data_IF_994947065370
#
_entry.id   IF_994947065370
#
_cell.length_a   1.000
_cell.length_b   1.000
_cell.length_c   1.000
_cell.angle_alpha   90.00
_cell.angle_beta   90.00
_cell.angle_gamma   90.00
#
_symmetry.space_group_name_H-M   'P 1'
#
loop_
_entity.id
_entity.type
_entity.pdbx_description
1 polymer ?
#
# COMPACT_ATOMS: atom_id res chain seq x y z
N UNK A 1 9.45 -8.35 32.90
CA UNK A 1 8.53 -7.29 33.70
C UNK A 1 7.98 -6.08 33.21
N UNK A 2 6.71 -6.10 33.48
CA UNK A 2 6.10 -4.80 32.81
C UNK A 2 5.92 -4.04 31.15
N UNK A 3 4.76 -5.25 30.58
CA UNK A 3 3.84 -4.48 30.25
C UNK A 3 3.35 -3.56 29.60
N UNK A 4 3.09 -3.67 27.99
CA UNK A 4 2.27 -2.94 27.21
C UNK A 4 1.26 -3.29 26.33
N UNK A 5 -0.35 -2.88 27.07
CA UNK A 5 -0.72 -3.15 26.79
C UNK A 5 -1.07 -2.37 25.17
N UNK A 6 -1.06 -2.77 24.07
CA UNK A 6 -1.39 -1.64 23.17
C UNK A 6 -2.35 -2.13 21.99
N UNK A 7 -3.56 -1.11 22.25
CA UNK A 7 -5.02 -1.02 22.51
C UNK A 7 -5.62 -1.33 21.15
N UNK A 8 -6.64 -1.66 20.81
CA UNK A 8 -7.51 -2.65 19.38
C UNK A 8 -8.20 -2.05 18.43
N UNK A 9 -7.00 -0.98 18.23
CA UNK A 9 -7.13 0.25 16.61
C UNK A 9 -6.90 0.40 15.84
N UNK A 10 -6.28 -0.76 15.32
CA UNK A 10 -5.71 -0.39 14.10
C UNK A 10 -6.63 -1.89 12.92
N UNK A 11 -6.46 -1.32 11.72
CA UNK A 11 -6.71 -2.61 11.00
C UNK A 11 -6.06 -4.05 11.20
N UNK A 12 -6.37 -5.30 11.08
CA UNK A 12 -5.57 -6.45 11.57
C UNK A 12 -4.20 -6.02 10.67
N UNK A 13 -3.07 -6.36 11.05
CA UNK A 13 -1.71 -6.79 10.61
C UNK A 13 -2.07 -8.07 9.61
N UNK A 14 -2.24 -7.67 8.31
CA UNK A 14 -2.44 -8.69 7.45
C UNK A 14 -1.56 -10.34 7.54
N UNK A 15 -0.50 -10.56 8.73
CA UNK A 15 0.23 -11.42 8.30
C UNK A 15 -0.46 -12.77 8.82
N UNK A 16 -1.59 -12.24 9.21
CA UNK A 16 -2.51 -13.76 9.72
C UNK A 16 -3.97 -14.08 8.28
N UNK A 17 -4.06 -12.91 7.58
CA UNK A 17 -4.96 -13.40 6.42
C UNK A 17 -4.61 -13.64 5.10
N UNK A 18 -3.05 -13.65 4.70
CA UNK A 18 -2.60 -13.94 3.41
C UNK A 18 -1.83 -15.27 4.21
N UNK A 19 -2.88 -16.19 3.55
CA UNK A 19 -2.15 -18.08 4.33
C UNK A 19 -0.87 -18.60 3.47
N UNK A 20 -0.87 -17.87 2.53
CA UNK A 20 0.29 -18.64 1.28
C UNK A 20 1.72 -18.82 1.43
N UNK A 21 1.75 -19.87 1.72
CA UNK A 21 3.17 -20.28 2.61
C UNK A 21 4.02 -19.99 1.96
N UNK A 22 4.71 -19.84 2.89
CA UNK A 22 6.42 -18.75 2.68
C UNK A 22 7.10 -20.22 2.29
N UNK A 23 6.96 -19.90 1.08
CA UNK A 23 8.16 -20.55 0.26
C UNK A 23 9.63 -19.92 -0.10
N UNK A 24 10.42 -20.52 -0.40
CA UNK A 24 11.91 -20.08 0.15
C UNK A 24 12.35 -18.90 -1.23
N UNK A 25 11.40 -18.00 -1.63
CA UNK A 25 11.57 -16.93 -2.43
C UNK A 25 11.27 -15.73 -2.62
N UNK A 26 10.51 -15.45 -1.26
CA UNK A 26 10.50 -14.14 -0.54
C UNK A 26 8.93 -13.35 -0.93
N UNK A 27 8.32 -14.43 -1.63
CA UNK A 27 7.02 -13.59 -2.39
C UNK A 27 6.31 -14.69 -2.34
N UNK A 28 5.15 -13.71 -2.05
CA UNK A 28 3.61 -15.03 -1.01
C UNK A 28 2.56 -14.88 -2.37
N UNK A 29 2.50 -16.01 -3.07
CA UNK A 29 1.13 -15.97 -4.51
C UNK A 29 0.00 -15.90 -3.22
N UNK A 30 -0.40 -14.75 -3.76
CA UNK A 30 -2.07 -14.28 -3.08
C UNK A 30 -2.75 -14.59 -3.82
N UNK A 31 -3.77 -16.22 -3.86
CA UNK A 31 -5.37 -16.54 -4.43
C UNK A 31 -6.30 -15.08 -4.49
N UNK A 32 -6.88 -15.37 -5.42
CA UNK A 32 -8.41 -14.09 -5.88
C UNK A 32 -9.08 -14.22 -4.65
N UNK A 33 -8.92 -15.63 -4.34
CA UNK A 33 -9.99 -15.58 -3.18
C UNK A 33 -9.60 -15.13 -1.61
N UNK A 34 -8.16 -15.53 -1.37
CA UNK A 34 -7.66 -14.78 -0.41
C UNK A 34 -7.57 -12.99 -0.45
N UNK A 35 -7.33 -12.60 -1.21
CA UNK A 35 -7.48 -11.29 -1.93
C UNK A 35 -8.96 -10.70 -1.98
N UNK A 36 -10.21 -11.19 -2.19
CA UNK A 36 -11.24 -11.11 -2.07
C UNK A 36 -11.70 -11.13 -0.47
N UNK A 37 -11.43 -12.35 -0.09
CA UNK A 37 -11.54 -12.27 1.54
C UNK A 37 -11.06 -11.37 2.46
N UNK A 38 -9.79 -10.79 2.07
CA UNK A 38 -8.74 -9.63 2.94
C UNK A 38 -9.58 -8.54 2.73
N UNK A 39 -10.06 -8.05 1.25
CA UNK A 39 -10.70 -7.56 0.97
C UNK A 39 -12.24 -6.92 1.85
N UNK A 40 -12.85 -8.05 2.24
CA UNK A 40 -14.07 -7.75 2.85
C UNK A 40 -13.67 -7.63 4.47
N UNK A 41 -12.66 -8.18 5.04
CA UNK A 41 -12.07 -8.08 6.58
C UNK A 41 -11.50 -6.26 6.53
N UNK A 42 -11.09 -5.82 5.60
CA UNK A 42 -10.68 -4.33 5.66
C UNK A 42 -12.11 -3.10 5.13
N UNK A 43 -13.33 -3.93 4.58
CA UNK A 43 -14.18 -2.86 4.51
C UNK A 43 -15.20 -3.02 5.70
N UNK A 44 -14.98 -4.44 6.77
CA UNK A 44 -15.96 -4.31 7.67
C UNK A 44 -14.99 -3.71 9.17
N UNK A 45 -13.70 -3.62 8.74
CA UNK A 45 -13.13 -2.61 9.84
C UNK A 45 -12.93 -1.46 9.28
N UNK A 46 -13.01 -0.74 8.31
CA UNK A 46 -13.75 0.62 8.18
C UNK A 46 -15.19 0.91 8.56
N UNK A 47 -15.75 0.37 8.48
CA UNK A 47 -17.46 0.19 8.16
C UNK A 47 -17.62 0.69 10.12
N UNK A 48 -16.88 -0.64 10.54
CA UNK A 48 -16.72 -0.33 12.20
C UNK A 48 -15.86 1.22 12.64
N UNK A 49 -15.21 1.42 12.26
CA UNK A 49 -14.62 2.43 12.75
C UNK A 49 -15.10 3.97 12.41
N UNK A 50 -15.63 3.70 11.14
CA UNK A 50 -16.69 4.68 11.07
C UNK A 50 -18.44 5.24 11.92
N UNK A 51 -18.70 3.85 11.72
CA UNK A 51 -19.95 3.57 12.77
C UNK A 51 -19.58 4.17 14.47
N UNK A 52 -18.08 3.41 14.84
CA UNK A 52 -17.71 4.02 16.57
C UNK A 52 -17.48 5.48 16.67
N UNK A 53 -16.61 6.53 15.46
CA UNK A 53 -16.89 7.73 15.72
C UNK A 53 -17.92 8.59 14.86
N UNK A 54 -19.19 8.00 14.93
CA UNK A 54 -20.22 8.35 14.33
C UNK A 54 -20.29 9.26 12.98
N UNK A 55 -19.75 8.35 11.96
CA UNK A 55 -19.55 9.06 11.02
C UNK A 55 -20.41 8.47 9.97
N UNK A 56 -21.20 8.97 9.58
CA UNK A 56 -22.28 8.81 8.52
C UNK A 56 -22.14 8.70 7.33
N UNK A 57 -21.81 7.91 6.02
CA UNK A 57 -21.71 8.34 5.13
C UNK A 57 -23.04 7.84 4.42
N UNK A 58 -23.07 8.71 2.79
CA UNK A 58 -24.57 8.94 2.16
C UNK A 58 -24.37 7.56 1.50
N UNK A 59 -25.51 7.07 0.81
CA UNK A 59 -25.79 5.76 0.33
C UNK A 59 -25.27 6.36 -1.52
N UNK A 60 -25.38 7.50 -1.55
CA UNK A 60 -24.67 8.04 -3.03
C UNK A 60 -23.27 8.43 -3.02
N UNK A 61 -22.50 8.32 -1.52
CA UNK A 61 -21.30 8.68 -1.37
C UNK A 61 -20.38 7.56 -2.52
N UNK A 62 -19.34 8.25 -3.37
CA UNK A 62 -18.31 8.03 -4.15
C UNK A 62 -16.96 8.69 -3.79
N UNK A 63 -16.31 7.93 -2.95
CA UNK A 63 -15.60 8.76 -2.53
C UNK A 63 -14.12 7.96 -3.05
N UNK A 64 -12.73 8.81 -3.10
CA UNK A 64 -11.40 8.71 -3.73
C UNK A 64 -10.48 8.24 -2.52
N UNK A 65 -9.92 7.35 -2.10
CA UNK A 65 -8.78 7.41 -1.27
C UNK A 65 -7.70 7.29 -2.11
N UNK A 66 -6.34 8.22 -1.47
CA UNK A 66 -5.20 8.62 -2.08
C UNK A 66 -4.44 8.26 -1.28
N UNK A 67 -3.51 7.49 -1.57
CA UNK A 67 -2.12 7.38 -0.41
C UNK A 67 -0.91 7.58 -1.04
N UNK A 68 -0.27 8.22 -0.19
CA UNK A 68 1.45 8.38 -0.49
C UNK A 68 1.92 7.41 -0.05
N UNK A 69 2.78 6.51 -1.26
CA UNK A 69 3.45 5.35 -1.08
C UNK A 69 4.75 5.34 0.20
N UNK A 70 4.93 6.74 0.72
CA UNK A 70 6.44 6.60 1.42
C UNK A 70 5.41 6.78 2.96
N UNK A 71 5.23 7.88 2.85
CA UNK A 71 4.65 8.24 4.36
C UNK A 71 3.13 7.62 4.88
N UNK A 72 2.45 7.05 4.07
CA UNK A 72 1.38 5.81 3.69
C UNK A 72 0.13 6.99 4.66
N UNK A 73 0.64 8.78 4.50
CA UNK A 73 -0.92 9.68 4.51
C UNK A 73 -1.88 9.44 3.27
N UNK A 74 -3.07 8.73 3.67
CA UNK A 74 -4.06 8.91 3.02
C UNK A 74 -4.71 10.46 3.06
N UNK A 75 -5.16 10.64 1.39
CA UNK A 75 -6.52 12.03 1.92
C UNK A 75 -7.53 11.27 1.34
N UNK A 76 -8.56 12.16 1.51
CA UNK A 76 -10.14 11.45 0.64
C UNK A 76 -10.41 12.82 0.04
N UNK A 77 -11.33 12.11 -1.67
CA UNK A 77 -12.24 13.43 -2.07
C UNK A 77 -13.27 12.74 -2.41
N UNK A 78 -14.31 13.03 -2.99
CA UNK A 78 -15.18 12.81 -3.41
C UNK A 78 -16.54 13.93 -3.34
N UNK A 79 -18.01 13.23 -3.20
CA UNK A 79 -19.34 13.96 -3.37
C UNK A 79 -19.58 13.83 -2.17
N UNK A 80 -18.40 14.28 -1.10
CA UNK A 80 -18.98 14.11 0.38
C UNK A 80 -18.73 15.56 1.33
N UNK A 81 -19.61 16.26 2.02
CA UNK A 81 -19.12 17.43 2.54
C UNK A 81 -17.97 17.57 3.25
N UNK A 82 -17.23 18.66 3.39
CA UNK A 82 -15.84 18.68 3.64
C UNK A 82 -15.03 17.86 4.85
N UNK A 83 -16.57 18.64 5.92
CA UNK A 83 -16.42 18.17 7.29
C UNK A 83 -16.44 16.49 7.40
N UNK A 84 -16.89 15.71 6.53
CA UNK A 84 -17.35 14.53 6.75
C UNK A 84 -15.77 14.09 6.20
N UNK A 85 -15.39 14.45 4.76
CA UNK A 85 -13.88 13.98 4.46
C UNK A 85 -12.42 13.89 4.98
N UNK A 86 -12.82 15.16 5.41
CA UNK A 86 -11.86 15.60 6.78
C UNK A 86 -12.08 14.78 8.04
N UNK A 87 -12.98 14.65 8.30
CA UNK A 87 -13.39 13.03 9.38
C UNK A 87 -12.55 11.64 9.37
N UNK A 88 -12.91 11.42 7.89
CA UNK A 88 -13.11 10.06 7.48
C UNK A 88 -11.27 10.19 7.04
N UNK A 89 -10.85 11.17 6.33
CA UNK A 89 -8.85 11.36 6.78
C UNK A 89 -8.58 11.19 7.76
N UNK A 90 -8.75 11.95 8.71
CA UNK A 90 -8.02 12.30 10.21
C UNK A 90 -8.38 10.55 10.55
N UNK A 91 -9.37 9.64 10.62
CA UNK A 91 -9.56 8.84 11.23
C UNK A 91 -8.48 7.65 10.60
N UNK A 92 -9.12 7.90 9.31
CA UNK A 92 -8.19 6.38 8.53
C UNK A 92 -6.24 6.67 8.61
N UNK A 93 -5.89 8.14 8.89
CA UNK A 93 -5.15 8.09 9.29
C UNK A 93 -4.21 7.61 10.59
N UNK A 94 -5.24 7.69 11.84
CA UNK A 94 -4.69 6.66 13.11
C UNK A 94 -3.75 5.78 13.03
N UNK A 95 -3.18 5.64 13.19
CA UNK A 95 -2.16 4.41 13.56
C UNK A 95 -1.66 3.64 12.26
N UNK A 96 -1.53 2.72 11.69
CA UNK A 96 -1.39 2.12 10.09
C UNK A 96 -2.40 2.07 9.45
N UNK A 97 -3.38 2.76 9.73
CA UNK A 97 -5.00 2.17 8.90
C UNK A 97 -4.29 2.54 7.48
N UNK A 98 -4.24 4.13 7.22
CA UNK A 98 -3.92 4.27 6.02
C UNK A 98 -3.02 2.86 5.26
N UNK A 99 -1.54 2.74 5.87
CA UNK A 99 -0.58 1.93 5.30
C UNK A 99 -0.83 0.83 4.87
N UNK A 100 -2.31 0.11 5.71
CA UNK A 100 -2.59 -1.03 5.86
C UNK A 100 -3.85 -1.15 4.60
N UNK A 101 -4.60 -0.10 4.38
CA UNK A 101 -5.59 0.18 2.80
C UNK A 101 -4.82 0.28 1.95
N UNK A 102 -3.04 1.08 1.47
CA UNK A 102 -2.30 0.85 0.54
C UNK A 102 -1.88 -0.69 0.14
N UNK A 103 -1.10 -0.66 1.45
CA UNK A 103 -0.52 -2.60 1.08
C UNK A 103 -1.42 -3.53 0.81
N UNK A 104 -2.49 -3.82 0.95
CA UNK A 104 -4.01 -4.40 0.27
C UNK A 104 -4.12 -3.64 -1.01
N UNK A 105 -4.21 -2.54 -1.71
CA UNK A 105 -4.51 -2.06 -2.62
C UNK A 105 -2.89 -2.93 -3.72
N UNK A 106 -1.91 -2.95 -2.78
CA UNK A 106 -0.59 -3.01 -3.73
C UNK A 106 -0.63 -4.88 -4.09
N UNK A 107 -0.84 -5.87 -2.93
CA UNK A 107 -1.60 -7.02 -3.37
C UNK A 107 -2.26 -7.57 -3.97
N UNK A 108 -3.60 -6.73 -3.90
CA UNK A 108 -4.84 -6.59 -4.93
C UNK A 108 -4.31 -6.09 -6.88
N UNK A 109 -3.31 -5.42 -7.00
CA UNK A 109 -3.32 -4.79 -8.25
C UNK A 109 -2.20 -6.06 -8.74
N UNK A 110 -1.75 -6.91 -8.35
CA UNK A 110 -0.79 -7.98 -8.95
C UNK A 110 -2.02 -9.31 -9.40
N UNK A 111 -1.61 -10.22 -10.25
CA UNK A 111 -2.70 -11.56 -10.83
C UNK A 111 -1.81 -12.58 -9.92
N UNK A 112 -2.18 -13.93 -10.57
CA UNK A 112 -1.92 -15.01 -9.86
C UNK A 112 0.35 -15.16 -9.80
N UNK A 113 0.34 -14.51 -11.23
CA UNK A 113 1.96 -14.82 -11.12
C UNK A 113 2.36 -13.64 -11.08
N UNK A 114 1.60 -13.04 -9.88
CA UNK A 114 2.77 -11.71 -9.70
C UNK A 114 2.82 -10.26 -10.46
N UNK A 115 2.16 -10.62 -11.93
CA UNK A 115 2.39 -9.23 -13.08
C UNK A 115 1.14 -8.21 -12.45
N UNK A 116 2.06 -7.24 -12.76
CA UNK A 116 0.94 -6.07 -12.06
C UNK A 116 -0.05 -5.62 -13.60
N UNK A 117 -1.56 -6.13 -12.75
CA UNK A 117 -2.25 -5.55 -13.93
C UNK A 117 -3.55 -4.62 -13.34
N UNK A 118 -2.75 -3.71 -12.59
CA UNK A 118 -3.88 -2.26 -12.26
C UNK A 118 -2.72 -1.04 -13.06
N UNK A 119 -3.58 -0.45 -13.93
CA UNK A 119 -2.94 0.67 -14.85
C UNK A 119 -2.18 1.95 -13.92
N UNK A 120 -2.41 2.10 -12.90
CA UNK A 120 -1.91 3.00 -11.73
C UNK A 120 -0.31 2.40 -11.73
N UNK A 121 -0.17 1.69 -11.52
CA UNK A 121 1.69 1.23 -11.52
C UNK A 121 2.38 0.51 -12.66
N UNK A 122 3.45 0.72 -12.39
CA UNK A 122 4.55 -0.13 -13.67
C UNK A 122 5.58 -0.19 -13.03
N UNK A 123 6.83 -1.08 -14.09
CA UNK A 123 8.21 -1.41 -13.54
C UNK A 123 8.50 -0.17 -13.30
N UNK A 124 8.72 1.21 -13.65
CA UNK A 124 9.57 2.41 -13.21
C UNK A 124 8.74 2.77 -11.96
N UNK A 125 7.40 2.93 -11.55
CA UNK A 125 7.55 3.13 -10.35
C UNK A 125 7.46 2.18 -9.27
N UNK A 126 6.90 0.79 -9.32
CA UNK A 126 7.79 0.22 -8.36
C UNK A 126 9.19 -0.07 -8.19
N UNK A 127 10.37 0.06 -9.28
CA UNK A 127 11.42 0.19 -8.96
C UNK A 127 11.89 1.65 -8.07
N UNK A 128 10.98 2.81 -8.14
CA UNK A 128 11.35 3.66 -7.52
C UNK A 128 10.71 3.91 -6.43
N UNK A 129 10.08 3.18 -5.95
CA UNK A 129 9.17 2.62 -4.69
C UNK A 129 10.08 2.03 -4.24
N UNK A 130 10.41 0.50 -4.52
CA UNK A 130 11.40 -0.08 -3.76
C UNK A 130 13.06 0.67 -3.43
N UNK A 131 13.47 1.10 -4.58
CA UNK A 131 14.58 1.88 -4.54
C UNK A 131 14.53 2.96 -2.79
N UNK A 132 13.34 3.31 -2.61
CA UNK A 132 12.83 4.87 -1.66
C UNK A 132 13.20 3.73 -0.51
N UNK A 133 12.30 2.58 -0.31
CA UNK A 133 12.31 1.73 0.78
C UNK A 133 13.58 1.23 1.23
N UNK A 134 13.98 0.43 0.29
CA UNK A 134 15.81 0.23 0.86
C UNK A 134 16.48 1.05 1.27
N UNK A 135 16.49 1.99 0.53
CA UNK A 135 17.38 3.14 1.20
C UNK A 135 17.37 3.26 2.22
N UNK A 136 15.81 3.85 2.69
CA UNK A 136 15.27 4.31 4.25
C UNK A 136 15.52 3.63 5.28
N UNK A 137 14.87 2.00 5.17
CA UNK A 137 14.99 0.81 5.92
C UNK A 137 16.68 0.98 6.39
N UNK A 138 17.59 0.79 5.41
CA UNK A 138 18.72 0.64 5.45
C UNK A 138 19.81 2.07 6.21
N UNK A 139 19.43 2.95 5.74
CA UNK A 139 19.59 4.34 6.09
C UNK A 139 19.36 5.57 7.16
N UNK A 140 18.32 5.09 6.91
CA UNK A 140 17.32 6.21 7.55
C UNK A 140 16.66 7.61 6.76
N UNK A 141 17.47 7.29 5.80
CA UNK A 141 17.84 8.69 4.33
C UNK A 141 16.53 8.59 3.56
N UNK A 142 15.82 9.73 3.74
CA UNK A 142 14.96 10.03 2.20
C UNK A 142 16.10 10.27 0.56
N UNK A 143 16.21 9.21 0.00
CA UNK A 143 16.65 8.63 -1.72
C UNK A 143 16.35 10.05 -2.41
N UNK A 144 14.87 10.80 -2.07
CA UNK A 144 14.50 12.17 -2.58
C UNK A 144 15.06 13.39 -2.65
N UNK A 145 15.69 13.72 -1.25
CA UNK A 145 16.03 14.81 -1.35
C UNK A 145 17.86 15.05 -1.22
N UNK A 146 18.42 13.32 -1.91
CA UNK A 146 19.69 13.41 -2.37
C UNK A 146 19.90 14.28 -3.56
N UNK A 147 20.93 14.64 -3.55
CA UNK A 147 21.53 15.40 -4.95
C UNK A 147 23.31 14.32 -5.38
N UNK A 148 22.43 14.64 -6.64
CA UNK A 148 23.91 13.40 -7.54
C UNK A 148 25.10 14.38 -7.55
N UNK A 149 26.77 14.43 -7.00
CA UNK A 149 27.92 14.69 -7.13
C UNK A 149 28.71 14.37 -6.89
N UNK A 150 29.58 14.34 -8.01
CA UNK A 150 31.27 13.92 -7.82
C UNK A 150 30.74 12.42 -7.85
N UNK A 151 30.01 11.73 -8.47
CA UNK A 151 29.48 10.11 -8.81
C UNK A 151 28.95 9.73 -7.41
N UNK A 152 28.63 10.41 -6.49
CA UNK A 152 27.92 10.03 -5.41
C UNK A 152 26.31 10.68 -4.89
N UNK A 153 25.48 10.19 -4.14
CA UNK A 153 24.29 10.73 -3.94
C UNK A 153 24.95 11.01 -2.38
N UNK A 154 24.32 12.63 -2.30
CA UNK A 154 25.10 13.46 -1.10
C UNK A 154 23.82 14.10 -0.37
N UNK A 155 23.16 13.44 0.15
CA UNK A 155 21.83 14.45 1.69
C UNK A 155 22.23 15.32 2.08
N UNK A 156 21.22 16.59 1.95
CA UNK A 156 21.27 18.08 2.71
C UNK A 156 22.31 17.95 3.48
N UNK A 157 22.51 17.39 4.81
CA UNK A 157 23.54 17.43 5.59
C UNK A 157 25.25 16.90 5.85
N UNK A 158 25.36 16.70 4.34
CA UNK A 158 26.49 16.42 3.39
C UNK A 158 27.07 14.77 3.02
N UNK A 159 26.01 13.99 3.79
CA UNK A 159 26.04 12.60 4.24
C UNK A 159 26.17 11.89 2.83
N UNK A 160 27.68 11.14 2.51
CA UNK A 160 27.75 10.45 1.41
C UNK A 160 26.67 9.36 1.42
N UNK A 161 25.68 9.24 0.95
CA UNK A 161 24.38 8.08 0.80
C UNK A 161 25.11 6.77 0.66
N UNK A 162 25.54 6.58 -0.40
CA UNK A 162 26.16 6.05 -1.32
C UNK A 162 27.00 4.86 -0.73
N UNK A 163 27.73 5.56 -0.21
CA UNK A 163 28.89 4.95 0.93
C UNK A 163 28.25 4.11 2.20
N UNK A 164 27.51 5.22 2.76
CA UNK A 164 26.56 4.77 3.79
C UNK A 164 25.42 3.64 3.45
N UNK A 165 25.02 3.56 2.40
CA UNK A 165 24.23 2.31 1.61
C UNK A 165 24.72 1.02 1.61
N UNK A 166 25.92 1.03 1.34
CA UNK A 166 27.42 0.26 1.00
C UNK A 166 27.71 -0.52 2.41
N UNK A 167 28.48 0.12 3.25
CA UNK A 167 28.33 -0.37 4.72
C UNK A 167 27.10 -0.74 5.34
N UNK A 168 25.80 -0.35 5.09
CA UNK A 168 24.94 -1.04 5.80
C UNK A 168 24.18 -2.48 5.55
N UNK A 169 24.54 -2.13 4.19
CA UNK A 169 23.87 -3.28 3.27
C UNK A 169 24.23 -4.38 3.73
N UNK A 170 23.24 -5.08 3.95
CA UNK A 170 23.17 -6.76 4.10
C UNK A 170 24.29 -7.43 3.46
N UNK A 171 24.01 -7.56 2.73
CA UNK A 171 24.54 -8.29 1.21
C UNK A 171 25.46 -7.10 -0.24
N UNK A 172 26.01 -7.94 -1.14
CA UNK A 172 26.34 -6.70 -1.94
C UNK A 172 25.58 -7.13 -3.24
N UNK A 173 24.87 -8.09 -3.68
CA UNK A 173 23.52 -7.88 -4.58
C UNK A 173 22.60 -7.20 -4.53
N UNK A 174 22.27 -7.32 -3.33
CA UNK A 174 21.38 -5.61 -2.72
C UNK A 174 21.83 -4.36 -3.24
N UNK A 175 22.53 -4.10 -2.66
CA UNK A 175 23.64 -3.10 -2.81
C UNK A 175 23.98 -3.01 -4.53
N UNK A 176 24.55 -3.26 -5.14
CA UNK A 176 24.66 -3.39 -6.52
C UNK A 176 23.46 -2.84 -7.24
N UNK A 177 22.23 -3.52 -7.08
CA UNK A 177 21.32 -3.51 -7.38
C UNK A 177 20.40 -2.34 -7.60
N UNK A 178 20.28 -1.61 -5.86
CA UNK A 178 19.82 -0.29 -5.53
C UNK A 178 21.00 0.54 -5.67
N UNK A 179 22.29 0.43 -5.99
CA UNK A 179 23.02 1.60 -6.76
C UNK A 179 22.63 1.41 -7.96
N UNK A 180 22.33 0.67 -8.65
CA UNK A 180 22.12 1.33 -10.16
C UNK A 180 20.43 1.51 -10.52
N UNK A 181 19.78 1.05 -9.61
CA UNK A 181 18.48 1.46 -9.66
C UNK A 181 18.18 3.64 -9.30
N UNK A 182 18.72 3.81 -8.24
CA UNK A 182 19.36 5.13 -7.64
C UNK A 182 20.40 6.00 -8.86
N UNK A 183 20.88 5.72 -9.26
CA UNK A 183 21.31 6.14 -10.73
C UNK A 183 20.45 6.08 -11.88
N UNK A 184 19.89 5.23 -11.86
CA UNK A 184 18.85 5.11 -13.24
C UNK A 184 17.34 6.36 -13.12
N UNK A 185 17.09 6.58 -11.70
CA UNK A 185 16.02 7.01 -11.17
C UNK A 185 16.22 8.13 -10.14
N UNK A 186 17.15 8.47 -9.73
CA UNK A 186 17.29 10.26 -8.86
C UNK A 186 18.76 10.43 -9.17
N UNK A 187 19.69 10.05 -10.54
CA UNK A 187 20.58 11.11 -10.75
C UNK A 187 20.33 12.69 -10.96
N UNK A 188 19.54 12.62 -12.30
CA UNK A 188 19.09 13.69 -12.70
C UNK A 188 17.93 14.19 -12.43
N UNK A 189 17.69 13.97 -10.50
CA UNK A 189 16.92 14.36 -9.55
C UNK A 189 15.25 13.59 -9.57
N UNK A 190 14.94 13.40 -8.32
CA UNK A 190 14.00 12.31 -8.51
C UNK A 190 12.92 12.82 -8.99
N UNK A 191 12.15 12.14 -9.60
CA UNK A 191 10.81 12.13 -10.29
C UNK A 191 9.36 11.55 -9.99
N UNK A 192 9.21 12.70 -9.36
CA UNK A 192 7.36 12.97 -8.55
C UNK A 192 6.02 12.35 -9.36
N UNK A 193 6.52 12.07 -10.24
CA UNK A 193 5.60 12.12 -11.53
C UNK A 193 5.27 9.96 -11.45
N UNK A 194 6.33 9.43 -10.89
CA UNK A 194 6.39 8.53 -11.11
C UNK A 194 6.41 7.32 -9.75
N UNK A 195 6.15 8.84 -8.46
CA UNK A 195 5.62 7.95 -7.15
C UNK A 195 4.24 7.23 -7.18
N UNK A 196 4.31 6.59 -6.74
CA UNK A 196 3.22 4.81 -6.75
C UNK A 196 1.93 5.63 -5.67
N UNK A 197 1.34 6.71 -6.06
CA UNK A 197 0.54 7.12 -5.46
C UNK A 197 -0.71 6.20 -5.83
N UNK A 198 -1.38 5.24 -4.78
CA UNK A 198 -2.38 4.49 -5.28
C UNK A 198 -3.47 4.93 -4.70
N UNK A 199 -4.63 5.06 -5.84
CA UNK A 199 -5.92 5.81 -5.72
C UNK A 199 -6.90 3.99 -5.35
N UNK A 200 -8.05 4.23 -4.61
CA UNK A 200 -9.09 3.44 -4.28
C UNK A 200 -10.06 3.78 -3.96
N UNK A 201 -11.17 3.68 -4.59
CA UNK A 201 -12.72 4.00 -4.23
C UNK A 201 -13.11 3.44 -2.97
N UNK A 202 -14.39 4.12 -2.56
CA UNK A 202 -14.88 3.81 -1.21
C UNK A 202 -16.46 3.93 -1.64
N UNK A 203 -17.10 3.01 -2.15
CA UNK A 203 -18.94 3.43 -1.85
C UNK A 203 -19.58 2.84 -0.40
N UNK A 204 -21.31 3.08 -0.66
CA UNK A 204 -21.68 2.10 0.48
C UNK A 204 -21.44 0.56 0.74
N UNK A 205 -20.94 0.10 -0.63
CA UNK A 205 -20.12 -1.06 -0.29
C UNK A 205 -19.08 -1.58 -0.03
N UNK A 206 -18.25 -0.46 0.25
CA UNK A 206 -16.59 -0.74 0.97
C UNK A 206 -16.52 -0.25 -0.38
N UNK A 207 -14.72 -0.58 -0.20
CA UNK A 207 -13.67 -0.26 -1.46
C UNK A 207 -13.98 -0.96 -2.40
N UNK A 208 -13.52 -0.47 -3.54
CA UNK A 208 -13.41 -1.07 -4.96
C UNK A 208 -12.42 -0.11 -5.80
N UNK A 209 -11.46 -0.88 -6.63
CA UNK A 209 -10.21 -0.57 -6.94
C UNK A 209 -10.44 -0.21 -8.25
N UNK A 210 -9.35 0.75 -8.26
CA UNK A 210 -9.44 1.95 -9.62
C UNK A 210 -8.48 1.40 -10.77
N UNK A 211 -8.22 1.19 -12.00
CA UNK A 211 -7.83 1.14 -12.89
C UNK A 211 -7.15 -0.51 -13.24
N UNK A 212 -8.21 -1.50 -12.57
CA UNK A 212 -8.07 -3.07 -13.11
C UNK A 212 -9.48 -3.37 -13.05
N UNK A 213 -9.64 -4.33 -14.76
CA UNK A 213 -10.47 -5.31 -15.12
C UNK A 213 -10.81 -6.07 -14.19
N UNK A 214 -10.39 -6.81 -13.68
CA UNK A 214 -11.05 -7.81 -12.59
C UNK A 214 -10.27 -7.39 -11.12
N UNK A 215 -11.74 -6.22 -10.42
CA UNK A 215 -11.66 -5.94 -8.99
C UNK A 215 -12.12 -6.72 -8.06
N UNK A 216 -11.45 -6.12 -6.68
CA UNK A 216 -12.32 -6.93 -5.56
C UNK A 216 -12.98 -6.03 -4.59
N UNK A 217 -14.07 -6.51 -4.10
CA UNK A 217 -14.85 -5.80 -3.26
C UNK A 217 -16.60 -6.17 -3.88
N UNK A 218 -17.48 -6.22 -3.27
CA UNK A 218 -18.88 -5.87 -3.27
C UNK A 218 -19.40 -5.94 -4.59
N UNK A 219 -18.68 -4.69 -4.99
CA UNK A 219 -19.69 -4.56 -6.39
C UNK A 219 -18.54 -4.72 -7.75
N UNK A 220 -17.10 -5.45 -7.22
CA UNK A 220 -16.25 -5.85 -8.57
C UNK A 220 -16.24 -7.37 -8.32
N UNK A 221 -16.82 -8.42 -7.83
CA UNK A 221 -16.31 -9.76 -7.82
C UNK A 221 -17.47 -10.76 -8.12
N UNK A 222 -17.82 -10.27 -9.39
CA UNK A 222 -18.42 -11.24 -10.52
C UNK A 222 -18.00 -12.13 -11.04
N UNK A 223 -16.62 -11.56 -11.52
CA UNK A 223 -15.76 -12.61 -12.25
C UNK A 223 -15.25 -13.70 -11.67
N UNK A 224 -15.38 -13.59 -9.91
CA UNK A 224 -14.77 -15.05 -9.39
C UNK A 224 -16.42 -15.62 -9.60
N UNK A 225 -17.21 -15.49 -9.50
CA UNK A 225 -18.62 -16.36 -10.12
C UNK A 225 -18.63 -17.48 -10.20
N UNK A 226 -17.78 -17.81 -11.27
CA UNK A 226 -17.42 -18.89 -12.27
C UNK A 226 -16.48 -19.70 -11.69
N UNK A 227 -15.79 -19.23 -10.28
CA UNK A 227 -15.70 -20.24 -9.70
C UNK A 227 -16.10 -20.76 -8.41
N UNK A 228 -16.97 -21.85 -8.55
CA UNK A 228 -17.71 -22.38 -7.46
C UNK A 228 -18.12 -22.04 -6.64
N UNK A 229 -19.12 -21.66 -6.33
CA UNK A 229 -20.05 -21.09 -5.45
C UNK A 229 -20.62 -21.91 -4.10
N UNK A 230 -19.94 -22.63 -3.76
CA UNK A 230 -20.49 -23.70 -3.30
C UNK A 230 -20.27 -23.87 -1.39
N UNK A 231 -19.82 -22.81 -0.94
CA UNK A 231 -19.49 -22.42 0.43
C UNK A 231 -19.89 -21.49 1.44
N UNK A 232 -20.68 -20.17 1.03
CA UNK A 232 -21.19 -19.36 1.42
C UNK A 232 -22.60 -19.47 2.19
N UNK A 233 -23.19 -21.02 1.78
CA UNK A 233 -24.03 -20.85 2.53
C UNK A 233 -23.81 -21.76 4.03
N UNK A 234 -23.06 -20.86 4.32
CA UNK A 234 -22.79 -21.22 5.90
C UNK A 234 -23.14 -20.63 6.60
N UNK A 235 -24.61 -20.37 6.62
CA UNK A 235 -25.45 -19.77 8.27
C UNK A 235 -24.50 -20.49 9.28
N UNK A 236 -24.78 -19.88 10.15
CA UNK A 236 -25.56 -18.99 10.86
C UNK A 236 -24.61 -17.84 11.83
#
# INVERSE_FOLDING_TARGET
>A
SAGFARYDYALRNYKDVYTGGSRSVGYVRNTDREKQYARSIVNQQISNQLSKNGISISKQADLVFSIDPYTYQLTVSGNADRDILSQIETLLNEGDNAKNIWTHAWICMHDADNEIVNSQANMTKTNQYSLWHEVYETTGYDARNATYKNGTFIAEDGTDLLALFKEKSKNGAGYELYSKRWLQYAKNGWKKENDLVLKIGFDSSGLYDIGQERGYGATQNMWMKGISQSIFEASV
#
